data_IF_432094732257
#
_entry.id   IF_432094732257
#
_cell.length_a   1.000
_cell.length_b   1.000
_cell.length_c   1.000
_cell.angle_alpha   90.00
_cell.angle_beta   90.00
_cell.angle_gamma   90.00
#
_symmetry.space_group_name_H-M   'P 1'
#
loop_
_entity.id
_entity.type
_entity.pdbx_description
1 polymer ?
#
# COMPACT_ATOMS: atom_id res chain seq x y z
N UNK A 1 78.38 49.57 -30.96
CA UNK A 1 78.29 49.57 -29.64
C UNK A 1 76.64 49.53 -29.27
N UNK A 2 76.57 48.02 -28.96
CA UNK A 2 75.07 47.65 -28.08
C UNK A 2 75.47 46.68 -27.70
N UNK A 3 75.73 45.66 -26.47
CA UNK A 3 75.67 44.72 -26.15
C UNK A 3 74.11 43.82 -26.30
N UNK A 4 73.83 42.62 -26.42
CA UNK A 4 72.61 41.80 -26.39
C UNK A 4 73.45 41.39 -25.51
N UNK A 5 71.77 41.13 -24.41
CA UNK A 5 71.96 40.54 -23.68
C UNK A 5 70.90 39.06 -24.28
N UNK A 6 71.27 38.18 -23.69
CA UNK A 6 70.44 36.53 -23.79
C UNK A 6 69.36 36.62 -23.03
N UNK A 7 68.64 36.36 -22.65
CA UNK A 7 67.64 35.50 -21.66
C UNK A 7 67.19 34.19 -21.81
N UNK A 8 67.71 33.54 -21.40
CA UNK A 8 67.51 31.78 -21.34
C UNK A 8 66.27 31.71 -20.88
N UNK A 9 65.14 31.10 -21.04
CA UNK A 9 63.82 30.76 -20.56
C UNK A 9 63.76 29.34 -20.53
N UNK A 10 63.70 28.90 -18.99
CA UNK A 10 63.63 27.86 -18.42
C UNK A 10 62.34 27.23 -18.44
N UNK A 11 61.96 26.24 -19.02
CA UNK A 11 60.62 25.36 -18.97
C UNK A 11 60.50 25.08 -17.43
N UNK A 12 59.84 25.03 -17.20
CA UNK A 12 59.30 24.49 -16.24
C UNK A 12 57.84 23.52 -16.14
N UNK A 13 58.63 21.68 -16.63
CA UNK A 13 57.66 21.16 -16.64
C UNK A 13 56.69 20.96 -14.94
N UNK A 14 55.03 21.09 -15.05
CA UNK A 14 54.37 20.83 -14.03
C UNK A 14 53.78 19.74 -14.09
N UNK A 15 54.59 18.16 -13.56
CA UNK A 15 53.81 17.32 -13.84
C UNK A 15 52.44 17.53 -12.78
N UNK A 16 50.64 17.29 -13.44
CA UNK A 16 50.02 17.35 -12.90
C UNK A 16 49.79 15.82 -12.39
N UNK A 17 49.69 15.36 -11.52
CA UNK A 17 49.40 14.40 -10.89
C UNK A 17 47.61 14.40 -10.68
N UNK A 18 46.90 14.33 -11.67
CA UNK A 18 45.47 13.93 -11.37
C UNK A 18 45.50 13.06 -10.16
N UNK A 19 44.67 12.81 -9.37
CA UNK A 19 43.91 12.04 -8.10
C UNK A 19 43.03 11.25 -8.90
N UNK A 20 42.67 10.53 -9.37
CA UNK A 20 41.21 10.19 -9.70
C UNK A 20 40.69 9.42 -8.07
N UNK A 21 40.08 10.23 -7.53
CA UNK A 21 39.26 9.63 -6.40
C UNK A 21 38.00 8.67 -7.07
N UNK A 22 38.47 7.38 -7.03
CA UNK A 22 37.70 6.62 -7.29
C UNK A 22 36.62 6.50 -6.42
N UNK A 23 34.91 7.13 -6.01
CA UNK A 23 34.34 6.70 -5.37
C UNK A 23 33.64 5.53 -5.86
N UNK A 24 34.23 4.40 -5.11
CA UNK A 24 33.41 3.02 -5.08
C UNK A 24 32.44 3.34 -4.06
N UNK A 25 31.46 3.70 -4.73
CA UNK A 25 30.00 3.67 -3.75
C UNK A 25 29.80 1.82 -3.11
N UNK A 26 30.83 1.66 -1.80
CA UNK A 26 30.07 0.47 -1.27
C UNK A 26 28.48 0.61 -1.15
N UNK A 27 28.13 -0.47 -1.83
CA UNK A 27 26.41 -0.69 -1.86
C UNK A 27 26.48 -1.28 -0.02
N UNK A 28 26.11 -0.78 0.82
CA UNK A 28 25.61 -1.18 2.00
C UNK A 28 25.03 -2.57 2.06
N UNK A 29 25.78 -3.27 1.87
CA UNK A 29 25.33 -4.40 2.50
C UNK A 29 24.24 -4.66 3.96
N UNK A 30 23.34 -3.85 3.52
CA UNK A 30 22.53 -4.03 4.97
C UNK A 30 22.15 -5.60 5.38
N UNK A 31 23.04 -6.16 6.65
CA UNK A 31 22.71 -7.01 7.22
C UNK A 31 20.73 -7.66 7.25
N UNK A 32 19.93 -8.38 6.61
CA UNK A 32 18.99 -8.88 6.67
C UNK A 32 18.45 -8.04 8.32
N UNK A 33 17.30 -7.63 8.16
CA UNK A 33 16.59 -6.80 9.14
C UNK A 33 16.29 -7.81 10.41
N UNK A 34 16.52 -7.76 11.72
CA UNK A 34 16.62 -8.76 12.74
C UNK A 34 14.60 -8.62 13.02
N UNK A 35 14.19 -9.52 12.66
CA UNK A 35 12.77 -9.91 12.77
C UNK A 35 12.38 -10.33 14.29
N UNK A 36 11.71 -9.69 15.35
CA UNK A 36 11.07 -9.99 16.71
C UNK A 36 10.12 -10.26 16.91
N UNK A 37 9.88 -11.98 16.20
CA UNK A 37 8.54 -12.81 16.17
C UNK A 37 8.28 -12.93 17.69
N UNK A 38 8.89 -12.64 18.25
CA UNK A 38 8.77 -12.70 19.84
C UNK A 38 7.72 -12.02 20.42
N UNK A 39 7.77 -10.52 20.03
CA UNK A 39 7.26 -9.47 20.38
C UNK A 39 5.27 -9.66 20.31
N UNK A 40 5.51 -10.17 18.70
CA UNK A 40 4.23 -10.27 18.08
C UNK A 40 2.80 -10.64 19.60
N UNK A 41 2.36 -10.14 19.59
CA UNK A 41 1.12 -10.53 20.32
C UNK A 41 -0.24 -10.85 19.43
N UNK A 42 -1.07 -11.78 19.34
CA UNK A 42 -2.28 -12.42 18.97
C UNK A 42 -2.70 -13.00 19.62
N UNK A 43 -4.15 -13.21 19.69
CA UNK A 43 -4.88 -13.71 20.20
C UNK A 43 -4.85 -15.15 20.86
N UNK A 44 -5.29 -15.76 21.61
CA UNK A 44 -5.07 -16.98 21.73
C UNK A 44 -5.31 -18.37 20.44
N UNK A 45 -4.35 -19.29 20.29
CA UNK A 45 -4.91 -20.06 19.56
C UNK A 45 -4.03 -19.94 18.19
N UNK A 46 -3.43 -18.56 18.10
CA UNK A 46 -2.96 -18.13 16.95
C UNK A 46 -1.59 -18.28 17.17
N UNK A 47 -0.66 -18.51 15.76
CA UNK A 47 0.96 -18.17 15.48
C UNK A 47 1.09 -17.08 14.30
N UNK A 48 2.29 -16.57 14.49
CA UNK A 48 2.54 -16.08 13.35
C UNK A 48 4.61 -16.41 13.05
N UNK A 49 4.79 -16.76 11.66
CA UNK A 49 5.85 -17.37 11.02
C UNK A 49 6.06 -16.48 9.78
N UNK A 50 7.58 -16.43 9.53
CA UNK A 50 8.13 -15.98 8.42
C UNK A 50 7.30 -16.72 7.08
N UNK A 51 6.55 -16.40 6.23
CA UNK A 51 6.52 -17.06 5.00
C UNK A 51 7.34 -16.93 4.09
N UNK A 52 7.89 -15.59 3.70
CA UNK A 52 8.53 -15.26 2.99
C UNK A 52 9.72 -14.36 3.10
N UNK A 53 11.05 -14.48 2.63
CA UNK A 53 12.04 -13.27 3.02
C UNK A 53 12.29 -12.59 1.69
N UNK A 54 13.04 -11.60 1.92
CA UNK A 54 13.79 -10.77 0.56
C UNK A 54 12.69 -10.31 -0.47
N UNK A 55 11.36 -10.49 -0.18
CA UNK A 55 10.19 -9.87 -1.12
C UNK A 55 10.55 -7.96 -0.84
N UNK A 56 11.48 -7.46 -1.44
CA UNK A 56 11.68 -6.02 -1.60
C UNK A 56 10.22 -5.02 -1.51
N UNK A 57 10.35 -4.51 -0.20
CA UNK A 57 9.42 -3.57 -0.46
C UNK A 57 8.10 -4.21 -0.29
N UNK A 58 7.72 -4.87 0.02
CA UNK A 58 6.20 -5.79 0.09
C UNK A 58 5.04 -5.07 0.28
N UNK A 59 4.15 -4.85 -0.46
CA UNK A 59 2.99 -3.97 -0.56
C UNK A 59 1.60 -4.62 -0.54
N UNK A 60 0.77 -4.09 -1.82
CA UNK A 60 -0.20 -5.23 -2.11
C UNK A 60 0.09 -6.40 -2.41
N UNK A 61 -1.07 -7.62 -1.85
CA UNK A 61 -0.97 -8.61 -2.22
C UNK A 61 -2.04 -9.50 -3.39
N UNK A 62 -1.53 -9.98 -4.50
CA UNK A 62 -2.61 -10.86 -4.90
C UNK A 62 -2.81 -12.06 -4.77
N UNK A 63 -3.70 -12.91 -4.66
CA UNK A 63 -3.45 -14.43 -4.75
C UNK A 63 -3.82 -15.01 -6.71
N UNK A 64 -3.03 -15.68 -6.91
CA UNK A 64 -3.22 -16.41 -8.31
C UNK A 64 -3.86 -17.71 -8.09
N UNK A 65 -4.54 -18.07 -9.63
CA UNK A 65 -5.31 -19.41 -9.41
C UNK A 65 -4.71 -20.73 -9.15
N UNK A 66 -3.52 -20.44 -8.70
CA UNK A 66 -2.91 -21.19 -8.63
C UNK A 66 -1.68 -21.35 -7.39
N UNK A 67 -1.88 -20.30 -6.75
CA UNK A 67 -1.39 -20.05 -5.16
C UNK A 67 -0.45 -19.57 -5.58
N UNK A 68 -0.01 -18.96 -6.44
CA UNK A 68 0.98 -17.40 -6.65
C UNK A 68 0.55 -16.35 -5.53
N UNK A 69 1.30 -16.06 -5.14
CA UNK A 69 1.22 -14.88 -4.67
C UNK A 69 2.32 -13.30 -5.11
N UNK A 70 1.36 -12.94 -5.70
CA UNK A 70 1.63 -11.47 -6.58
C UNK A 70 1.98 -10.20 -5.42
N UNK A 71 2.99 -10.05 -5.16
CA UNK A 71 3.65 -8.78 -4.40
C UNK A 71 4.18 -7.50 -5.32
N UNK A 72 3.19 -6.52 -5.45
CA UNK A 72 3.75 -5.03 -5.73
C UNK A 72 4.68 -4.41 -4.42
N UNK A 73 5.27 -3.39 -4.97
CA UNK A 73 6.34 -2.64 -4.22
C UNK A 73 6.08 -1.37 -4.15
N UNK A 74 6.70 -0.25 -3.24
CA UNK A 74 6.84 1.10 -3.38
C UNK A 74 8.07 1.74 -4.05
N UNK A 75 8.41 1.82 -2.88
CA UNK A 75 10.10 2.44 -4.02
C UNK A 75 10.62 1.43 -4.52
N UNK A 76 10.87 0.48 -4.14
CA UNK A 76 12.01 -0.23 -4.86
C UNK A 76 11.27 -0.69 -6.40
N UNK A 77 10.35 -0.40 -7.09
CA UNK A 77 10.11 -0.47 -8.21
C UNK A 77 9.59 -1.32 -9.24
N UNK A 78 9.59 -2.69 -8.21
CA UNK A 78 9.85 -4.37 -8.28
C UNK A 78 8.45 -4.95 -7.51
N UNK A 79 8.18 -5.42 -8.96
CA UNK A 79 6.59 -6.95 -8.96
C UNK A 79 7.05 -8.23 -8.68
N UNK A 80 6.64 -8.82 -7.43
CA UNK A 80 7.42 -10.00 -7.22
C UNK A 80 6.02 -11.38 -7.28
N UNK A 81 6.60 -12.80 -7.67
CA UNK A 81 5.51 -13.50 -7.21
C UNK A 81 6.38 -14.68 -7.15
N UNK A 82 5.49 -14.89 -5.27
CA UNK A 82 6.09 -15.92 -4.58
C UNK A 82 5.42 -16.89 -4.47
N UNK A 83 6.15 -18.45 -4.09
CA UNK A 83 5.37 -19.46 -4.59
C UNK A 83 5.97 -20.44 -3.47
N UNK A 84 5.00 -21.07 -2.80
CA UNK A 84 5.28 -22.10 -1.77
C UNK A 84 4.80 -23.35 -3.14
N UNK A 85 5.94 -24.16 -3.28
CA UNK A 85 5.84 -25.52 -4.06
C UNK A 85 5.44 -26.46 -3.82
N UNK A 86 5.80 -26.64 -2.32
CA UNK A 86 5.35 -28.22 -1.65
C UNK A 86 4.63 -28.35 -0.41
N UNK A 87 4.07 -27.00 -0.09
CA UNK A 87 2.85 -27.05 0.41
C UNK A 87 3.37 -26.97 1.77
N UNK A 88 4.62 -26.68 2.39
CA UNK A 88 5.09 -26.46 3.70
C UNK A 88 4.74 -25.31 4.53
N UNK A 89 3.64 -24.47 3.76
CA UNK A 89 3.53 -23.19 4.07
C UNK A 89 4.72 -22.11 4.30
N UNK A 90 5.59 -22.28 3.83
CA UNK A 90 6.80 -21.44 3.07
C UNK A 90 7.16 -20.92 1.63
N UNK A 91 7.31 -20.18 1.37
CA UNK A 91 7.72 -19.95 -0.01
C UNK A 91 8.69 -20.56 -0.17
N UNK A 92 9.32 -21.42 -1.30
CA UNK A 92 10.20 -21.49 -1.85
C UNK A 92 11.10 -20.96 -3.02
N UNK A 93 10.19 -20.07 -3.66
CA UNK A 93 10.42 -19.11 -5.03
C UNK A 93 9.90 -17.66 -5.00
N UNK A 94 10.77 -16.82 -5.23
CA UNK A 94 10.68 -15.40 -5.60
C UNK A 94 11.50 -15.21 -6.64
N UNK A 95 9.96 -15.05 -7.60
CA UNK A 95 10.37 -14.00 -9.20
C UNK A 95 10.15 -12.67 -9.30
N UNK A 96 10.92 -12.41 -10.16
CA UNK A 96 10.67 -10.76 -10.61
C UNK A 96 9.81 -11.08 -11.65
N UNK A 97 8.56 -10.25 -11.51
CA UNK A 97 7.70 -10.28 -13.10
C UNK A 97 8.14 -8.81 -13.34
N UNK A 98 8.41 -8.47 -12.46
CA UNK A 98 8.55 -6.38 -13.05
C UNK A 98 9.58 -5.87 -12.73
N UNK A 99 10.19 -4.69 -13.19
CA UNK A 99 11.38 -3.79 -12.73
C UNK A 99 11.38 -2.86 -13.17
N UNK A 100 11.63 -1.52 -12.57
CA UNK A 100 12.34 -0.01 -12.95
C UNK A 100 10.80 0.32 -13.18
N UNK A 101 9.44 0.07 -12.33
CA UNK A 101 8.28 0.82 -12.60
C UNK A 101 7.89 1.60 -11.57
N UNK A 102 7.22 2.62 -11.54
CA UNK A 102 7.62 3.71 -10.46
C UNK A 102 6.25 3.41 -9.59
N UNK A 103 6.97 3.17 -8.29
CA UNK A 103 5.98 2.46 -7.19
C UNK A 103 4.83 1.60 -7.20
N UNK A 104 4.95 0.39 -8.28
CA UNK A 104 4.12 -0.06 -8.41
C UNK A 104 3.47 -1.46 -7.80
N UNK A 105 2.98 -0.99 -6.52
CA UNK A 105 2.22 -0.85 -5.38
C UNK A 105 0.73 -1.82 -5.31
N UNK A 106 -0.05 -1.25 -6.76
CA UNK A 106 -1.01 -2.13 -6.81
C UNK A 106 -0.72 -3.39 -7.40
N UNK A 107 -1.66 -4.59 -7.18
CA UNK A 107 -1.60 -5.80 -8.15
C UNK A 107 -3.06 -6.08 -7.68
N UNK A 108 -3.13 -6.32 -9.21
CA UNK A 108 -4.87 -7.71 -8.65
C UNK A 108 -5.01 -8.73 -9.86
N UNK A 109 -5.27 -9.57 -9.63
CA UNK A 109 -5.58 -11.22 -10.34
C UNK A 109 -6.78 -11.24 -11.20
N UNK A 110 -6.57 -11.62 -12.31
CA UNK A 110 -8.01 -11.49 -12.89
C UNK A 110 -7.78 -12.80 -14.24
N UNK A 111 -8.78 -13.70 -14.52
CA UNK A 111 -8.59 -14.51 -15.55
C UNK A 111 -7.62 -15.00 -16.22
N UNK A 112 -6.29 -15.70 -15.35
CA UNK A 112 -5.11 -15.58 -15.65
C UNK A 112 -4.16 -14.96 -15.86
N UNK A 113 -4.57 -13.42 -15.51
CA UNK A 113 -3.77 -12.14 -15.88
C UNK A 113 -3.49 -11.44 -14.76
N UNK A 114 -2.30 -11.13 -14.43
CA UNK A 114 -1.58 -10.06 -13.41
C UNK A 114 -1.96 -8.76 -13.81
N UNK A 115 -3.14 -7.86 -13.35
CA UNK A 115 -3.02 -6.41 -13.43
C UNK A 115 -2.01 -5.85 -12.59
N UNK A 116 -1.35 -4.67 -13.13
CA UNK A 116 -0.12 -3.83 -12.20
C UNK A 116 -0.39 -2.24 -12.58
N UNK A 117 -0.73 -1.62 -11.47
CA UNK A 117 -0.46 -0.09 -11.35
C UNK A 117 0.73 0.51 -10.60
N UNK A 118 1.19 1.25 -11.43
CA UNK A 118 2.10 2.55 -10.87
C UNK A 118 1.54 3.52 -11.23
N UNK A 119 2.07 4.62 -11.06
CA UNK A 119 1.44 6.03 -10.20
C UNK A 119 0.36 6.36 -11.88
N UNK A 120 0.69 6.03 -12.65
CA UNK A 120 -0.53 7.02 -13.79
C UNK A 120 -0.66 5.56 -14.36
N UNK A 121 -0.48 4.44 -14.85
CA UNK A 121 -0.23 3.85 -15.36
C UNK A 121 -1.03 2.36 -14.83
N UNK A 122 -1.81 1.98 -15.64
CA UNK A 122 -1.62 -0.02 -15.47
C UNK A 122 -1.68 -0.48 -16.78
N UNK A 123 -0.51 -1.71 -15.86
CA UNK A 123 -0.43 -2.63 -17.35
C UNK A 123 -0.99 -4.08 -16.88
N UNK A 124 -0.86 -5.07 -17.47
CA UNK A 124 -1.59 -6.43 -17.71
C UNK A 124 -0.56 -7.31 -18.20
N UNK A 125 -0.21 -8.65 -17.63
CA UNK A 125 0.53 -9.54 -18.00
C UNK A 125 -0.20 -10.78 -18.00
N UNK A 126 -0.62 -11.39 -19.40
CA UNK A 126 -1.53 -12.37 -19.85
C UNK A 126 -1.02 -13.81 -19.30
N UNK A 127 -1.58 -14.84 -18.97
CA UNK A 127 -1.01 -16.24 -18.84
C UNK A 127 -0.03 -16.07 -17.93
N UNK A 128 0.30 -15.32 -16.85
CA UNK A 128 1.12 -14.94 -16.14
C UNK A 128 1.84 -16.50 -15.08
N UNK A 129 1.04 -16.78 -14.85
CA UNK A 129 1.32 -17.86 -13.67
C UNK A 129 2.23 -19.31 -14.43
N UNK A 130 1.71 -19.42 -15.95
CA UNK A 130 2.69 -20.42 -17.14
C UNK A 130 4.00 -19.55 -17.36
N UNK A 131 4.28 -18.46 -16.88
CA UNK A 131 5.62 -17.87 -17.25
C UNK A 131 5.79 -17.20 -16.07
N UNK A 132 5.72 -17.34 -14.93
CA UNK A 132 6.94 -16.60 -13.40
C UNK A 132 8.37 -16.31 -13.75
N UNK A 133 9.02 -17.87 -14.74
CA UNK A 133 10.80 -17.38 -14.67
C UNK A 133 10.76 -16.30 -15.93
N UNK A 134 9.98 -16.96 -16.92
CA UNK A 134 10.12 -15.34 -18.17
C UNK A 134 8.55 -14.68 -18.30
N UNK A 135 8.69 -14.14 -17.65
CA UNK A 135 7.39 -12.79 -18.01
C UNK A 135 7.24 -12.45 -19.07
N UNK A 136 5.82 -12.60 -19.50
CA UNK A 136 5.62 -11.77 -20.99
C UNK A 136 5.37 -10.35 -21.03
N UNK A 137 5.71 -9.83 -22.11
CA UNK A 137 5.85 -8.22 -22.19
C UNK A 137 4.45 -7.72 -22.17
N UNK A 138 3.97 -6.63 -20.77
CA UNK A 138 2.82 -6.53 -20.31
C UNK A 138 1.45 -5.44 -21.71
N UNK A 139 0.81 -5.90 -21.25
CA UNK A 139 -0.17 -4.50 -21.90
C UNK A 139 -0.17 -3.75 -21.39
N UNK A 140 -0.28 -2.46 -21.93
CA UNK A 140 -0.57 -1.16 -21.48
C UNK A 140 -2.20 -1.36 -21.59
N UNK A 141 -2.54 -1.09 -20.45
CA UNK A 141 -4.44 -0.94 -20.42
C UNK A 141 -4.62 0.44 -20.18
N UNK A 142 -3.89 1.21 -19.64
CA UNK A 142 -4.18 2.44 -19.80
C UNK A 142 -2.82 3.57 -19.09
N UNK A 143 -3.01 4.77 -19.23
CA UNK A 143 -1.61 5.70 -18.98
C UNK A 143 -2.81 6.87 -18.93
N UNK A 144 -3.50 7.11 -18.42
CA UNK A 144 -4.75 8.47 -18.03
C UNK A 144 -4.65 8.92 -16.98
N UNK A 145 -3.85 8.21 -15.63
CA UNK A 145 -3.95 8.36 -14.20
C UNK A 145 -3.04 9.63 -14.55
N UNK A 146 -3.06 10.66 -13.35
CA UNK A 146 -2.23 11.64 -13.11
C UNK A 146 -0.73 10.97 -12.61
N UNK A 147 0.18 12.05 -13.02
CA UNK A 147 1.67 11.33 -12.75
C UNK A 147 2.33 12.22 -11.23
N UNK A 148 1.32 12.44 -10.44
CA UNK A 148 1.90 13.34 -9.68
C UNK A 148 2.72 12.13 -8.33
N UNK A 149 3.24 12.27 -7.60
CA UNK A 149 3.74 11.13 -7.20
C UNK A 149 3.11 11.33 -5.64
N UNK A 150 3.29 12.29 -4.83
CA UNK A 150 2.60 12.46 -3.62
C UNK A 150 1.10 12.06 -3.39
N UNK A 151 0.96 10.69 -2.74
CA UNK A 151 -0.24 9.97 -3.06
C UNK A 151 -0.52 9.61 -3.76
N UNK A 152 0.56 9.35 -4.79
CA UNK A 152 0.51 8.21 -6.40
C UNK A 152 0.23 7.28 -6.56
N UNK A 153 1.29 6.24 -5.71
CA UNK A 153 1.26 5.08 -5.77
C UNK A 153 -0.31 4.19 -5.23
N UNK A 154 -0.55 2.93 -5.85
CA UNK A 154 -1.77 2.43 -5.75
C UNK A 154 -2.29 1.34 -5.16
N UNK A 155 -3.56 1.09 -4.60
CA UNK A 155 -4.08 -0.38 -4.29
C UNK A 155 -5.26 -0.72 -5.41
N UNK A 156 -5.58 -1.58 -6.13
CA UNK A 156 -5.99 -2.35 -7.10
C UNK A 156 -6.67 -3.56 -6.76
N UNK A 157 -8.37 -3.35 -7.19
CA UNK A 157 -8.77 -4.83 -7.23
C UNK A 157 -10.06 -4.55 -7.95
N UNK A 158 -10.89 -5.82 -8.22
CA UNK A 158 -11.68 -6.25 -9.07
C UNK A 158 -12.77 -6.22 -8.28
N UNK A 159 -13.60 -5.54 -8.78
CA UNK A 159 -15.25 -6.04 -7.56
C UNK A 159 -16.13 -6.25 -8.16
N UNK A 160 -17.10 -6.91 -7.58
CA UNK A 160 -18.00 -7.98 -7.58
C UNK A 160 -18.61 -7.86 -8.95
N UNK A 161 -18.72 -6.82 -9.54
CA UNK A 161 -19.50 -5.98 -10.81
C UNK A 161 -18.18 -6.59 -12.23
N UNK A 162 -16.91 -7.08 -11.67
CA UNK A 162 -16.34 -7.07 -13.03
C UNK A 162 -15.44 -5.76 -13.29
N UNK A 163 -15.75 -4.90 -12.48
CA UNK A 163 -15.20 -3.40 -12.89
C UNK A 163 -13.11 -3.27 -11.82
N UNK A 164 -12.25 -2.90 -12.69
CA UNK A 164 -10.98 -2.51 -11.96
C UNK A 164 -11.41 -1.41 -11.00
N UNK A 165 -10.89 -1.27 -9.35
CA UNK A 165 -11.09 -0.37 -8.72
C UNK A 165 -9.71 0.32 -8.73
N UNK A 166 -9.84 1.67 -8.85
CA UNK A 166 -8.34 2.27 -8.58
C UNK A 166 -8.89 3.56 -7.88
N UNK A 167 -8.38 3.80 -6.25
CA UNK A 167 -7.97 5.07 -5.76
C UNK A 167 -6.66 6.11 -6.25
N UNK A 168 -7.19 7.28 -6.21
CA UNK A 168 -6.29 8.37 -6.72
C UNK A 168 -6.41 8.92 -5.75
N UNK A 169 -5.10 9.53 -5.02
CA UNK A 169 -4.92 10.20 -3.37
C UNK A 169 -4.90 11.90 -4.17
N UNK A 170 -5.11 12.65 -3.37
CA UNK A 170 -4.62 13.94 -3.48
C UNK A 170 -3.45 14.40 -3.74
N UNK A 171 -3.05 14.93 -4.19
CA UNK A 171 -1.65 15.37 -4.99
C UNK A 171 -0.61 16.02 -3.96
N UNK A 172 -1.42 15.99 -2.60
CA UNK A 172 -1.07 17.79 -1.84
C UNK A 172 -1.32 16.90 0.07
N UNK A 173 -0.84 17.66 0.73
CA UNK A 173 -1.63 17.20 2.45
C UNK A 173 -2.75 17.67 2.28
N UNK A 174 -3.05 18.87 1.53
CA UNK A 174 -4.58 19.71 1.35
C UNK A 174 -4.30 20.42 0.50
N UNK A 175 -5.54 20.13 0.08
CA UNK A 175 -5.90 20.88 -1.47
C UNK A 175 -7.10 20.99 -2.03
N UNK A 176 -7.92 21.63 -2.81
CA UNK A 176 -9.04 21.29 -3.31
C UNK A 176 -8.41 21.23 -4.93
N UNK A 177 -8.38 19.91 -5.42
CA UNK A 177 -8.28 20.17 -7.00
C UNK A 177 -9.45 19.42 -7.76
N UNK A 178 -10.66 19.39 -7.40
CA UNK A 178 -11.93 19.19 -7.89
C UNK A 178 -12.37 19.64 -8.87
N UNK A 179 -12.02 21.26 -8.93
CA UNK A 179 -11.92 22.00 -10.35
C UNK A 179 -11.15 21.84 -11.57
N UNK A 180 -9.60 21.11 -11.39
CA UNK A 180 -8.80 21.43 -12.20
C UNK A 180 -8.53 19.68 -12.76
N UNK A 181 -8.59 18.86 -12.04
CA UNK A 181 -8.64 16.99 -12.17
C UNK A 181 -9.62 16.52 -11.01
N UNK A 182 -10.47 16.00 -11.28
CA UNK A 182 -12.19 15.66 -10.68
C UNK A 182 -11.57 14.07 -10.41
N UNK A 183 -10.50 13.53 -10.62
CA UNK A 183 -9.90 12.31 -10.33
C UNK A 183 -9.30 12.36 -8.68
N UNK A 184 -8.83 13.21 -7.95
CA UNK A 184 -8.14 13.37 -7.38
C UNK A 184 -8.91 13.46 -6.25
N UNK A 185 -8.39 12.76 -5.11
CA UNK A 185 -9.31 12.37 -3.93
C UNK A 185 -10.29 11.48 -4.41
N UNK A 186 -10.33 10.36 -4.51
CA UNK A 186 -11.87 9.63 -5.51
C UNK A 186 -11.18 8.47 -5.25
N UNK A 187 -12.20 7.01 -5.06
CA UNK A 187 -11.77 6.06 -5.64
C UNK A 187 -12.73 6.31 -7.21
N UNK A 188 -11.99 5.99 -7.79
CA UNK A 188 -12.34 5.22 -9.38
C UNK A 188 -12.60 3.70 -9.63
N UNK A 189 -13.18 3.68 -10.55
CA UNK A 189 -13.25 2.09 -11.52
C UNK A 189 -13.35 2.18 -12.92
N UNK A 190 -12.51 1.25 -13.41
CA UNK A 190 -12.27 0.92 -15.33
C UNK A 190 -12.96 -0.12 -15.35
N UNK A 191 -13.11 -0.49 -16.76
CA UNK A 191 -13.26 -1.75 -16.99
C UNK A 191 -11.91 -2.24 -17.61
N UNK A 192 -11.62 -4.03 -17.55
CA UNK A 192 -10.37 -4.30 -17.45
C UNK A 192 -9.91 -4.11 -18.71
N UNK A 193 -10.02 -3.82 -19.60
CA UNK A 193 -9.84 -3.63 -21.30
C UNK A 193 -9.15 -1.96 -21.10
N UNK A 194 -9.41 -1.12 -19.73
CA UNK A 194 -8.65 0.30 -19.67
C UNK A 194 -10.19 1.25 -20.09
N UNK A 195 -10.78 1.09 -20.54
CA UNK A 195 -12.27 1.56 -21.09
C UNK A 195 -13.32 2.41 -19.92
N UNK A 196 -14.02 3.08 -19.88
CA UNK A 196 -14.78 3.39 -19.67
C UNK A 196 -14.73 4.25 -17.69
N UNK A 197 -13.99 4.85 -17.67
CA UNK A 197 -13.30 5.53 -16.33
C UNK A 197 -14.21 6.15 -15.69
N UNK A 198 -14.65 6.01 -14.23
CA UNK A 198 -15.61 6.59 -14.02
C UNK A 198 -15.53 6.78 -12.54
N UNK A 199 -16.05 7.91 -11.97
CA UNK A 199 -15.73 8.25 -9.89
C UNK A 199 -16.48 7.00 -9.38
N UNK A 200 -16.17 6.22 -8.26
CA UNK A 200 -17.05 5.77 -7.18
C UNK A 200 -16.87 6.09 -6.23
N UNK A 201 -16.48 7.08 -5.42
CA UNK A 201 -16.29 7.59 -4.16
C UNK A 201 -15.32 8.77 -4.68
N UNK A 202 -16.08 9.94 -3.64
CA UNK A 202 -15.23 11.19 -3.72
C UNK A 202 -14.90 11.53 -2.28
N UNK A 203 -14.09 12.82 -1.96
CA UNK A 203 -13.42 13.16 -0.56
C UNK A 203 -12.87 12.12 0.31
N UNK A 204 -11.82 11.24 -0.81
CA UNK A 204 -11.19 10.30 -0.23
C UNK A 204 -9.64 10.65 -0.26
N UNK A 205 -9.12 11.12 0.68
CA UNK A 205 -7.34 12.04 0.63
C UNK A 205 -6.59 11.17 0.14
N UNK A 206 -6.50 10.03 0.70
CA UNK A 206 -5.39 8.84 0.13
C UNK A 206 -5.94 7.91 0.63
N UNK A 207 -6.78 6.54 -0.08
CA UNK A 207 -6.99 5.55 -0.07
C UNK A 207 -5.76 4.46 -0.55
N UNK A 208 -5.27 3.29 0.39
CA UNK A 208 -4.30 2.36 -0.08
C UNK A 208 -4.79 0.79 0.45
N UNK A 209 -5.88 0.78 0.49
CA UNK A 209 -7.12 -0.15 0.85
C UNK A 209 -8.34 -0.28 0.59
N UNK A 210 -9.01 -1.13 0.48
CA UNK A 210 -10.65 -2.13 0.28
C UNK A 210 -10.77 -2.51 -0.18
N UNK A 211 -12.19 -3.38 0.85
CA UNK A 211 -12.49 -4.80 -0.01
C UNK A 211 -14.08 -4.68 0.13
N UNK A 212 -14.52 -5.25 -0.56
CA UNK A 212 -16.41 -5.94 -0.59
C UNK A 212 -17.04 -6.38 0.75
N UNK A 213 -17.75 -6.09 1.22
CA UNK A 213 -18.26 -6.47 2.58
C UNK A 213 -19.48 -8.00 2.25
N UNK A 214 -18.59 -9.09 2.50
CA UNK A 214 -19.28 -10.79 1.66
C UNK A 214 -20.34 -10.40 1.42
N UNK A 215 -21.53 -10.17 2.31
CA UNK A 215 -23.39 -9.96 2.05
C UNK A 215 -23.57 -8.87 1.45
N UNK A 216 -23.22 -7.48 1.74
CA UNK A 216 -24.13 -6.41 1.04
C UNK A 216 -23.37 -6.29 -0.16
N UNK A 217 -22.11 -6.61 -0.46
CA UNK A 217 -21.22 -6.10 -1.90
C UNK A 217 -20.78 -4.71 -1.66
N UNK A 218 -21.31 -3.90 -0.65
CA UNK A 218 -20.86 -2.40 -0.66
C UNK A 218 -19.60 -2.50 0.19
N UNK A 219 -18.84 -1.24 -0.43
CA UNK A 219 -17.60 -0.74 -0.60
C UNK A 219 -16.79 -0.19 0.81
N UNK A 220 -16.11 -1.10 1.18
CA UNK A 220 -14.97 -0.31 2.84
C UNK A 220 -13.84 0.47 2.46
N UNK A 221 -13.39 1.47 2.47
CA UNK A 221 -12.28 1.74 1.90
C UNK A 221 -11.39 2.63 3.07
N UNK A 222 -10.36 2.05 3.54
CA UNK A 222 -9.49 2.80 4.17
C UNK A 222 -8.87 4.28 3.77
N UNK A 223 -8.85 4.94 4.58
CA UNK A 223 -8.33 6.92 4.16
C UNK A 223 -7.78 7.27 5.34
N UNK A 224 -5.89 7.48 4.72
CA UNK A 224 -5.20 8.63 5.91
C UNK A 224 -5.68 9.62 5.64
N UNK A 225 -6.08 10.24 6.70
CA UNK A 225 -6.17 11.93 7.38
C UNK A 225 -5.04 12.64 6.99
N UNK A 226 -5.50 14.16 7.21
CA UNK A 226 -4.48 14.99 6.94
C UNK A 226 -3.61 15.27 7.56
N UNK A 227 -2.65 15.38 7.58
CA UNK A 227 -1.71 15.77 8.36
C UNK A 227 -1.55 17.29 9.20
N UNK A 228 -0.68 17.19 9.68
CA UNK A 228 0.23 18.18 10.79
C UNK A 228 -1.46 19.30 11.25
N UNK A 229 -2.51 18.40 12.04
CA UNK A 229 -3.17 18.89 12.87
C UNK A 229 -2.90 18.36 14.11
N UNK A 230 -1.98 18.05 14.71
CA UNK A 230 -1.53 17.53 15.99
C UNK A 230 -1.61 16.35 16.20
N UNK A 231 -1.04 15.48 17.27
CA UNK A 231 -1.11 14.23 16.96
C UNK A 231 -2.33 13.33 17.40
N UNK A 232 -3.82 13.97 17.57
CA UNK A 232 -4.84 13.12 17.68
C UNK A 232 -5.92 13.60 16.82
N UNK A 233 -5.74 14.37 15.82
CA UNK A 233 -6.38 14.94 14.70
C UNK A 233 -5.96 15.22 13.77
N UNK A 234 -6.32 14.72 12.54
CA UNK A 234 -7.62 13.79 12.53
C UNK A 234 -7.83 12.49 12.60
N UNK A 235 -8.39 11.71 12.59
CA UNK A 235 -8.27 10.25 12.60
C UNK A 235 -8.45 9.79 11.30
N UNK A 236 -7.85 8.79 10.91
CA UNK A 236 -8.18 8.19 9.83
C UNK A 236 -8.78 7.19 9.81
N UNK A 237 -9.55 7.10 9.01
CA UNK A 237 -11.10 6.48 8.40
C UNK A 237 -11.47 5.23 7.76
N UNK A 238 -12.32 4.40 7.83
CA UNK A 238 -12.66 3.49 7.26
C UNK A 238 -14.36 3.90 6.89
N UNK A 239 -14.11 3.73 5.48
CA UNK A 239 -15.62 4.65 4.81
C UNK A 239 -16.17 3.20 4.21
N UNK A 240 -17.71 3.65 4.04
CA UNK A 240 -18.70 2.61 3.68
C UNK A 240 -19.21 2.91 2.62
N UNK A 241 -19.09 3.05 0.97
CA UNK A 241 -19.37 3.22 0.27
C UNK A 241 -20.21 2.23 -0.79
N UNK A 242 -21.78 1.93 0.00
CA UNK A 242 -22.73 1.05 -1.25
C UNK A 242 -22.86 0.95 -2.39
N UNK A 243 -22.92 2.59 -2.55
CA UNK A 243 -23.67 3.14 -3.76
C UNK A 243 -22.35 4.33 -4.49
N UNK A 244 -22.37 4.29 -5.52
CA UNK A 244 -21.50 5.28 -6.52
C UNK A 244 -22.09 6.38 -5.94
N UNK A 245 -21.13 7.78 -6.03
CA UNK A 245 -21.47 9.29 -5.69
C UNK A 245 -21.38 9.67 -4.49
N UNK A 246 -20.98 8.88 -3.48
CA UNK A 246 -20.67 9.52 -2.32
C UNK A 246 -19.89 9.85 -1.97
N UNK A 247 -19.52 11.36 -1.12
CA UNK A 247 -18.83 12.28 -0.96
C UNK A 247 -18.38 12.23 0.76
N UNK A 248 -16.78 11.55 1.03
CA UNK A 248 -16.48 11.82 2.14
C UNK A 248 -16.00 12.97 2.78
N UNK A 249 -15.55 14.19 2.54
CA UNK A 249 -15.67 15.12 2.90
C UNK A 249 -14.58 16.29 2.47
N UNK A 250 -13.15 14.98 2.38
CA UNK A 250 -12.12 16.04 1.89
C UNK A 250 -12.36 16.90 0.62
N UNK A 251 -11.35 18.06 0.99
CA UNK A 251 -10.51 18.53 2.09
C UNK A 251 -11.33 19.36 3.09
N UNK A 252 -12.60 19.45 3.02
CA UNK A 252 -13.43 20.55 3.74
C UNK A 252 -13.92 20.04 5.18
N UNK A 253 -13.76 18.88 5.35
CA UNK A 253 -13.94 17.91 6.25
C UNK A 253 -13.32 16.53 6.57
N UNK A 254 -12.81 16.53 8.00
CA UNK A 254 -12.23 14.98 7.97
C UNK A 254 -12.92 14.29 9.29
N UNK A 255 -12.79 12.89 9.14
CA UNK A 255 -13.23 12.03 10.02
C UNK A 255 -15.02 12.42 10.01
N UNK A 256 -15.48 12.81 9.79
CA UNK A 256 -16.71 13.41 9.36
C UNK A 256 -17.46 14.24 10.28
N UNK A 257 -16.71 15.19 10.97
CA UNK A 257 -16.88 16.06 12.33
C UNK A 257 -15.73 17.13 12.50
N UNK A 258 -14.82 17.04 11.91
CA UNK A 258 -13.69 17.92 12.05
C UNK A 258 -13.25 19.16 10.64
N UNK A 259 -13.97 20.04 10.86
CA UNK A 259 -14.06 20.96 9.65
C UNK A 259 -12.40 21.35 9.04
N UNK A 260 -12.27 21.41 8.70
CA UNK A 260 -10.32 21.75 7.95
C UNK A 260 -10.67 23.51 8.29
N UNK A 261 -9.10 23.36 9.25
CA UNK A 261 -8.72 25.01 9.68
C UNK A 261 -9.02 25.88 8.13
N UNK A 262 -8.70 25.25 6.47
CA UNK A 262 -8.35 26.42 5.56
C UNK A 262 -9.65 26.49 4.75
N UNK A 263 -10.08 24.84 4.23
CA UNK A 263 -11.40 24.99 3.84
C UNK A 263 -12.30 24.47 4.44
N UNK A 264 -12.88 24.08 5.27
CA UNK A 264 -13.65 24.21 6.33
C UNK A 264 -15.11 24.82 6.48
N UNK A 265 -14.59 26.69 5.71
CA UNK A 265 -15.52 27.46 5.88
C UNK A 265 -16.16 27.31 4.90
N UNK A 266 -15.90 26.35 3.29
CA UNK A 266 -16.33 26.58 2.62
C UNK A 266 -17.87 25.94 2.12
N UNK A 267 -17.48 24.28 2.92
CA UNK A 267 -18.85 23.45 2.96
C UNK A 267 -18.44 22.56 4.14
N UNK A 268 -20.29 22.60 5.09
CA UNK A 268 -20.01 22.58 6.60
C UNK A 268 -19.44 20.72 6.66
N UNK A 269 -19.37 19.90 7.84
CA UNK A 269 -19.27 18.63 8.00
C UNK A 269 -20.19 18.03 7.35
N UNK A 270 -21.51 18.69 7.61
CA UNK A 270 -23.02 18.08 7.52
C UNK A 270 -23.71 17.79 6.34
N UNK A 271 -22.72 18.22 5.11
CA UNK A 271 -22.98 17.85 3.64
C UNK A 271 -22.13 16.27 3.48
N UNK A 272 -21.63 16.21 4.19
CA UNK A 272 -20.59 14.44 4.23
C UNK A 272 -21.16 13.62 4.44
N UNK A 273 -20.29 12.25 3.55
CA UNK A 273 -21.20 11.20 4.32
C UNK A 273 -19.92 10.62 5.71
N UNK A 274 -20.61 10.42 6.81
CA UNK A 274 -19.25 10.20 7.87
C UNK A 274 -19.03 8.99 7.55
N UNK A 275 -17.81 8.41 8.21
CA UNK A 275 -17.22 7.34 8.48
C UNK A 275 -17.99 6.39 8.40
N UNK A 276 -18.02 5.05 8.20
CA UNK A 276 -18.36 3.58 9.31
C UNK A 276 -17.74 3.46 10.77
N UNK A 277 -16.44 3.71 10.44
CA UNK A 277 -15.56 3.78 11.50
C UNK A 277 -14.46 4.93 11.85
N UNK A 278 -14.30 5.47 12.70
CA UNK A 278 -13.14 6.32 12.96
C UNK A 278 -11.89 5.43 13.35
N UNK A 279 -10.74 5.70 12.98
CA UNK A 279 -9.62 4.62 12.93
C UNK A 279 -8.78 5.43 14.11
N UNK A 280 -7.71 5.40 14.47
CA UNK A 280 -6.54 6.49 15.39
C UNK A 280 -6.28 7.37 15.01
N UNK A 281 -6.02 8.37 15.06
CA UNK A 281 -5.43 9.22 14.08
C UNK A 281 -3.87 9.14 13.64
N UNK A 282 -3.36 9.09 12.76
CA UNK A 282 -2.27 8.49 11.91
C UNK A 282 -1.96 7.04 11.99
N UNK A 283 -2.57 6.38 12.19
CA UNK A 283 -2.60 4.92 12.20
C UNK A 283 -1.62 4.45 10.98
N UNK A 284 -2.08 5.31 10.13
CA UNK A 284 -2.11 5.30 8.10
C UNK A 284 -2.39 4.13 8.08
N UNK A 285 -3.84 3.83 8.06
CA UNK A 285 -4.45 2.35 7.77
C UNK A 285 -4.54 2.48 5.97
N UNK A 286 -4.04 0.98 5.65
CA UNK A 286 -3.66 0.67 4.46
C UNK A 286 -4.35 -0.16 3.82
N UNK A 287 -3.79 -1.65 3.30
CA UNK A 287 -4.20 -2.99 3.12
C UNK A 287 -5.42 -3.29 3.70
N UNK A 288 -6.30 -3.65 3.62
CA UNK A 288 -7.66 -3.99 4.03
C UNK A 288 -8.35 -5.25 3.16
N UNK A 289 -8.81 -6.10 3.91
CA UNK A 289 -9.18 -7.32 3.75
C UNK A 289 -10.28 -7.84 4.85
N UNK A 290 -11.73 -8.58 3.72
CA UNK A 290 -12.14 -9.17 4.73
C UNK A 290 -12.39 -10.93 4.75
N UNK A 291 -11.61 -11.32 5.75
CA UNK A 291 -11.45 -12.95 6.07
C UNK A 291 -12.79 -13.54 5.68
N UNK A 292 -12.95 -14.48 4.52
CA UNK A 292 -13.82 -14.91 3.98
C UNK A 292 -13.39 -16.73 4.46
N UNK A 293 -12.26 -16.88 5.09
CA UNK A 293 -11.82 -18.34 5.36
C UNK A 293 -12.23 -18.54 6.31
N UNK A 294 -12.70 -20.07 6.62
CA UNK A 294 -13.02 -21.13 7.42
C UNK A 294 -12.23 -21.54 9.21
N UNK A 295 -10.73 -21.18 8.69
CA UNK A 295 -10.05 -21.69 9.63
C UNK A 295 -10.08 -20.62 10.64
N UNK A 296 -9.77 -19.66 11.19
CA UNK A 296 -9.71 -18.65 11.79
C UNK A 296 -11.60 -19.19 12.46
N UNK A 297 -11.27 -18.62 14.05
CA UNK A 297 -12.43 -18.72 14.92
C UNK A 297 -13.74 -17.70 14.42
N UNK A 298 -15.09 -18.41 14.42
CA UNK A 298 -16.46 -17.91 13.68
C UNK A 298 -16.29 -16.52 13.80
N UNK A 299 -16.01 -15.91 15.34
CA UNK A 299 -16.11 -14.13 15.37
C UNK A 299 -15.06 -13.43 14.19
N UNK A 300 -14.61 -13.95 13.84
CA UNK A 300 -13.34 -13.05 12.74
C UNK A 300 -13.85 -13.63 11.33
N UNK A 301 -14.69 -14.59 10.88
CA UNK A 301 -15.68 -14.76 9.42
C UNK A 301 -16.30 -13.36 9.27
N UNK A 302 -16.44 -13.42 7.84
CA UNK A 302 -16.61 -12.01 7.39
C UNK A 302 -16.33 -10.61 7.66
N UNK A 303 -14.85 -10.78 8.81
CA UNK A 303 -14.77 -9.80 9.37
C UNK A 303 -13.55 -8.61 8.69
N UNK A 304 -13.68 -7.60 8.61
CA UNK A 304 -12.10 -6.73 7.79
C UNK A 304 -11.15 -5.99 8.65
N UNK A 305 -9.75 -7.08 8.08
CA UNK A 305 -8.65 -6.74 9.14
C UNK A 305 -8.45 -5.74 8.12
N UNK A 306 -7.54 -5.09 8.93
CA UNK A 306 -6.84 -3.67 8.31
C UNK A 306 -5.23 -3.60 8.79
N UNK A 307 -4.24 -3.44 7.88
CA UNK A 307 -2.97 -3.07 8.27
C UNK A 307 -2.74 -1.75 7.99
N UNK A 308 -2.68 -1.12 9.92
CA UNK A 308 -2.03 -0.08 10.25
C UNK A 308 -0.96 -0.39 10.26
N UNK A 309 -0.36 0.82 8.76
CA UNK A 309 1.15 0.67 8.99
C UNK A 309 2.39 1.67 9.36
N UNK A 310 1.63 2.32 10.65
CA UNK A 310 2.07 3.56 11.29
C UNK A 310 2.43 4.78 10.88
N UNK A 311 2.24 5.78 12.10
CA UNK A 311 2.31 7.02 12.14
C UNK A 311 3.69 7.51 11.59
N UNK A 312 4.19 8.73 11.05
CA UNK A 312 5.50 9.41 10.62
C UNK A 312 5.36 10.41 11.25
N UNK A 313 4.58 11.08 11.59
CA UNK A 313 4.07 12.48 11.97
C UNK A 313 3.40 12.64 13.50
N UNK A 314 3.74 11.66 14.91
CA UNK A 314 3.40 11.95 15.81
C UNK A 314 4.38 11.87 16.98
N UNK A 315 3.99 12.59 18.48
CA UNK A 315 5.27 12.93 19.20
C UNK A 315 5.17 11.26 19.48
N UNK A 316 4.24 10.39 20.14
CA UNK A 316 4.50 8.92 20.26
C UNK A 316 3.63 8.22 18.88
N UNK A 317 4.66 7.42 18.69
CA UNK A 317 3.96 6.63 17.07
C UNK A 317 2.72 5.30 17.42
N UNK A 318 2.54 5.41 16.68
CA UNK A 318 1.13 4.95 16.83
C UNK A 318 0.35 3.97 15.45
N UNK A 319 -0.17 2.72 15.49
CA UNK A 319 -0.57 1.84 14.52
C UNK A 319 0.77 0.87 14.61
N UNK A 320 1.00 0.40 13.48
CA UNK A 320 2.51 -0.88 13.36
C UNK A 320 1.65 -1.85 13.58
N UNK A 321 0.59 -2.51 13.32
CA UNK A 321 -0.43 -3.24 13.51
C UNK A 321 -0.96 -3.46 12.90
N UNK A 322 -2.04 -4.70 12.79
CA UNK A 322 -3.24 -5.59 12.16
C UNK A 322 -4.39 -5.02 13.29
N UNK A 323 -5.32 -4.68 12.61
CA UNK A 323 -6.62 -4.70 13.24
C UNK A 323 -7.68 -5.61 12.64
N UNK A 324 -8.56 -5.62 13.56
CA UNK A 324 -9.85 -5.87 12.94
C UNK A 324 -10.84 -5.20 13.45
N UNK A 325 -11.69 -4.81 12.35
CA UNK A 325 -13.25 -4.41 12.30
C UNK A 325 -14.40 -5.02 12.12
N UNK A 326 -15.08 -5.69 12.79
CA UNK A 326 -16.21 -6.31 13.06
C UNK A 326 -17.93 -5.81 12.57
N UNK A 327 -18.31 -6.30 11.78
CA UNK A 327 -19.34 -6.04 10.86
C UNK A 327 -20.77 -6.68 11.34
N UNK A 328 -21.83 -6.66 11.20
CA UNK A 328 -23.40 -7.65 11.07
C UNK A 328 -23.32 -7.46 9.25
N UNK A 329 -23.93 -8.47 9.45
CA UNK A 329 -24.79 -9.13 7.67
C UNK A 329 -25.44 -7.57 7.30
N UNK A 330 -25.64 -6.60 7.53
CA UNK A 330 -26.39 -5.17 6.75
C UNK A 330 -25.04 -4.17 6.92
N UNK A 331 -24.03 -5.16 7.23
CA UNK A 331 -22.41 -3.89 7.03
C UNK A 331 -22.40 -3.05 8.16
N UNK A 332 -23.23 -2.60 9.07
CA UNK A 332 -23.06 -1.68 10.28
C UNK A 332 -21.48 -2.50 10.95
N UNK A 333 -21.12 -1.51 11.01
CA UNK A 333 -19.91 -1.77 12.36
C UNK A 333 -19.90 -2.01 13.79
N UNK A 334 -19.24 -3.03 14.25
CA UNK A 334 -19.98 -3.52 15.56
C UNK A 334 -18.81 -3.64 16.74
N UNK A 335 -17.51 -3.54 15.63
CA UNK A 335 -16.48 -3.06 17.06
C UNK A 335 -15.13 -2.76 15.89
N UNK A 336 -13.96 -2.03 16.40
CA UNK A 336 -12.65 -2.36 16.37
C UNK A 336 -11.99 -2.23 17.62
N UNK A 337 -11.44 -3.44 16.96
CA UNK A 337 -9.90 -3.82 18.43
C UNK A 337 -8.20 -4.47 17.36
N UNK A 338 -7.27 -4.23 18.33
CA UNK A 338 -5.80 -4.84 17.61
C UNK A 338 -6.43 -6.13 17.49
N UNK A 339 -5.70 -6.91 16.37
CA UNK A 339 -5.59 -8.28 16.25
C UNK A 339 -4.60 -8.65 16.55
N UNK A 340 -2.85 -8.24 15.32
CA UNK A 340 -1.93 -8.33 15.70
C UNK A 340 -0.69 -7.37 16.00
N UNK A 341 -0.29 -7.15 17.31
CA UNK A 341 0.65 -6.00 17.89
C UNK A 341 2.13 -6.56 18.16
N UNK A 342 2.73 -5.64 18.02
CA UNK A 342 4.60 -5.87 18.41
C UNK A 342 5.02 -5.28 17.15
N UNK A 343 5.20 -4.76 16.40
CA UNK A 343 6.20 -4.21 15.35
C UNK A 343 6.75 -2.91 15.90
N UNK A 344 6.08 -2.69 16.60
CA UNK A 344 6.73 -1.14 17.70
C UNK A 344 6.89 -1.55 18.84
N UNK A 345 8.39 -1.62 18.88
CA UNK A 345 9.14 -2.17 20.51
C UNK A 345 9.38 -0.35 20.63
N UNK A 346 9.21 0.19 22.20
CA UNK A 346 10.18 1.52 22.74
C UNK A 346 9.87 2.33 21.87
N UNK A 347 8.99 2.55 21.21
CA UNK A 347 9.11 3.81 20.00
C UNK A 347 9.69 3.32 18.22
N UNK A 348 10.79 2.37 18.76
CA UNK A 348 10.97 2.42 17.39
C UNK A 348 10.23 1.06 16.63
N UNK A 349 9.80 1.39 15.79
CA UNK A 349 9.52 -0.04 14.26
C UNK A 349 10.50 -0.94 13.72
N UNK A 350 10.34 -2.26 14.45
CA UNK A 350 10.92 -3.01 13.22
C UNK A 350 10.42 -3.61 12.11
N UNK A 351 9.34 -3.78 12.06
CA UNK A 351 8.34 -3.98 11.17
C UNK A 351 7.40 -2.72 10.28
N UNK A 352 6.85 -3.03 9.69
CA UNK A 352 5.36 -1.85 8.91
C UNK A 352 4.43 -2.81 8.08
N UNK A 353 3.53 -3.48 8.91
CA UNK A 353 2.66 -4.15 8.34
C UNK A 353 1.93 -3.21 7.01
N UNK A 354 1.76 -3.78 5.58
CA UNK A 354 1.30 -3.32 4.51
C UNK A 354 0.08 -4.10 3.95
N UNK A 355 -0.30 -5.21 3.79
CA UNK A 355 -1.15 -5.57 2.99
C UNK A 355 -1.87 -6.90 4.46
N UNK A 356 -2.62 -7.43 4.02
CA UNK A 356 -3.37 -8.79 4.59
C UNK A 356 -3.89 -9.36 3.23
N UNK A 357 -3.86 -10.48 3.19
CA UNK A 357 -4.36 -11.64 2.06
C UNK A 357 -4.89 -13.18 2.53
N UNK A 358 -6.09 -12.63 3.07
CA UNK A 358 -6.73 -14.40 3.10
C UNK A 358 -5.93 -15.52 2.46
N UNK A 359 -5.40 -16.66 2.68
CA UNK A 359 -4.97 -17.97 1.83
C UNK A 359 -6.19 -18.96 1.74
N UNK A 360 -6.53 -19.85 0.88
CA UNK A 360 -7.69 -20.70 0.66
C UNK A 360 -7.25 -21.67 1.90
N UNK A 361 -6.40 -22.26 2.65
CA UNK A 361 -5.87 -22.98 3.49
C UNK A 361 -6.44 -22.22 4.88
N UNK A 362 -7.39 -21.16 4.63
CA UNK A 362 -7.74 -19.98 5.50
C UNK A 362 -6.80 -19.30 6.63
N UNK A 363 -5.70 -19.08 6.07
CA UNK A 363 -4.21 -18.34 7.26
C UNK A 363 -4.48 -17.33 6.40
N UNK A 364 -3.65 -16.58 7.01
CA UNK A 364 -3.68 -14.81 6.61
C UNK A 364 -2.22 -14.26 6.09
N UNK A 365 -1.89 -14.14 5.57
CA UNK A 365 -0.60 -13.30 4.73
C UNK A 365 -0.90 -11.95 5.59
N UNK A 366 0.40 -11.43 5.53
CA UNK A 366 0.85 -10.14 5.84
C UNK A 366 2.07 -9.50 5.34
N UNK A 367 1.87 -8.52 4.48
CA UNK A 367 3.15 -8.21 4.09
C UNK A 367 3.47 -6.89 4.96
N UNK A 368 5.04 -6.54 4.54
CA UNK A 368 5.83 -5.60 5.22
C UNK A 368 7.24 -4.99 4.49
N UNK A 369 6.81 -4.05 3.99
CA UNK A 369 7.63 -2.90 3.69
C UNK A 369 9.17 -2.48 4.10
N UNK A 370 9.20 -2.82 5.70
CA UNK A 370 10.42 -1.91 6.22
C UNK A 370 10.85 -3.54 6.40
N UNK A 371 11.07 -4.29 6.52
CA UNK A 371 11.98 -5.97 7.04
C UNK A 371 11.55 -6.56 5.19
N UNK A 372 11.00 -6.32 4.48
CA UNK A 372 10.99 -7.00 3.08
C UNK A 372 10.87 -8.42 3.23
N UNK A 373 9.58 -8.71 4.48
CA UNK A 373 8.99 -10.12 4.82
C UNK A 373 7.69 -9.99 4.28
N UNK A 374 6.49 -11.48 4.02
CA UNK A 374 5.84 -11.86 3.53
C UNK A 374 5.58 -12.81 5.14
N UNK A 375 4.88 -12.31 6.35
CA UNK A 375 4.39 -13.45 7.35
C UNK A 375 3.05 -13.90 7.17
N UNK A 376 3.10 -15.32 8.23
CA UNK A 376 1.38 -16.03 7.67
C UNK A 376 1.40 -16.25 9.45
N UNK A 377 0.04 -15.54 9.82
CA UNK A 377 -0.90 -15.98 10.59
C UNK A 377 -1.76 -17.10 10.30
N UNK A 378 -1.56 -18.07 11.40
CA UNK A 378 -2.26 -19.12 11.31
C UNK A 378 -2.92 -19.22 13.08
N UNK A 379 -4.14 -20.08 12.77
CA UNK A 379 -4.60 -20.89 13.91
C UNK A 379 -5.07 -22.08 14.36
N UNK A 380 -4.49 -22.49 14.98
CA UNK A 380 -4.29 -24.11 15.64
C UNK A 380 -5.64 -24.35 16.28
N UNK A 381 -6.28 -25.10 15.54
CA UNK A 381 -7.40 -25.73 16.85
C UNK A 381 -7.31 -26.17 17.66
#
# INVERSE_FOLDING_TARGET
>A
MTRIARLGAAAALVLGLAVVVIYAQQAKSSAPPVLRLDTIKLPEGFSIAVWAQGVKNARQMALGAKGTVFVGSNQAGLVHAVVDTDGDHKADKTYVIAKGLQQPSGVAFRDGALYVADISKIYRFDDIEAHLATPPKPVLITSEYPTETHHGWKFIAFGPDGWLYVPVGAPCNVCDKRGENPVFATVTRIKPDGTGREVWAHGIRNSVGFDWHPATKGLFITSNGRDMMGDDVPPDTLNYAPKAGMDFGFPYCHGGDVPDPEFGAKRPCTEFTKPAQKLGAHVAAIGARFYTGTAFPAEYRNQLFIAEHGSWNRTTPVGYRITVVTTDAQANVTGYKPFAEGWLQAGQAWGRPADVQPLPDGSLLVSDDKSDVIYRIAYAK
#
